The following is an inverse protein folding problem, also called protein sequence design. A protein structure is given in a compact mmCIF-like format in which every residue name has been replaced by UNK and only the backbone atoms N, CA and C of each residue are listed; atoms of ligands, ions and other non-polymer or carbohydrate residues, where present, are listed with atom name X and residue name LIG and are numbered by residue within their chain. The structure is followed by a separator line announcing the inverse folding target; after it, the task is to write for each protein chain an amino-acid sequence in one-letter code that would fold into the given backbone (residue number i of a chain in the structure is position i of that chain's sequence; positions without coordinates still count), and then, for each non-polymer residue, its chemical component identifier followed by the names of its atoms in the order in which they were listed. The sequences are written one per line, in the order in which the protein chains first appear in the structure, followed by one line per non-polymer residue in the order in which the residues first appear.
data_IF_010393223302
#
_entry.id   IF_010393223302
#
_cell.length_a   1.000
_cell.length_b   1.000
_cell.length_c   1.000
_cell.angle_alpha   90.00
_cell.angle_beta   90.00
_cell.angle_gamma   90.00
#
_symmetry.space_group_name_H-M   'P 1'
#
loop_
_entity.id
_entity.type
_entity.pdbx_description
1 polymer ?
#
# COMPACT_ATOMS: atom_id res chain seq x y z
N UNK A 1 5.41 -12.28 -12.07
CA UNK A 1 4.39 -12.56 -10.78
C UNK A 1 5.00 -11.91 -9.69
N UNK A 2 4.48 -11.21 -9.29
CA UNK A 2 4.84 -9.80 -8.49
C UNK A 2 3.79 -10.28 -7.51
N UNK A 3 3.91 -10.78 -6.04
CA UNK A 3 3.83 -11.19 -5.16
C UNK A 3 3.61 -10.15 -3.41
N UNK A 4 2.26 -9.88 -3.21
CA UNK A 4 2.97 -9.35 -2.16
C UNK A 4 2.39 -9.45 -0.64
N UNK A 5 3.38 -9.57 0.19
CA UNK A 5 2.71 -9.78 1.57
C UNK A 5 1.68 -9.17 2.01
N UNK A 6 0.90 -8.76 3.56
CA UNK A 6 0.49 -8.13 4.17
C UNK A 6 1.31 -6.95 5.28
N UNK A 7 1.52 -5.66 4.91
CA UNK A 7 1.95 -4.98 5.47
C UNK A 7 2.19 -5.27 7.27
N UNK A 8 1.57 -6.06 7.68
CA UNK A 8 1.89 -6.24 8.88
C UNK A 8 2.37 -7.82 9.69
N UNK A 9 3.31 -7.32 10.53
CA UNK A 9 3.73 -8.66 11.01
C UNK A 9 2.19 -9.52 12.13
N UNK A 10 2.30 -10.59 12.81
CA UNK A 10 1.71 -11.28 13.09
C UNK A 10 2.48 -11.89 14.73
N UNK A 11 2.07 -11.93 15.56
CA UNK A 11 2.50 -12.91 16.64
C UNK A 11 2.05 -14.77 16.56
N UNK A 12 2.37 -15.47 17.01
CA UNK A 12 1.86 -16.64 16.79
C UNK A 12 1.79 -17.10 15.65
N UNK A 13 1.06 -18.11 15.14
CA UNK A 13 1.19 -19.15 14.21
C UNK A 13 0.05 -18.52 13.02
N UNK A 14 -1.05 -17.89 13.75
CA UNK A 14 -2.35 -17.27 12.95
C UNK A 14 -1.99 -15.82 12.75
N UNK A 15 -2.19 -15.98 11.50
CA UNK A 15 -2.52 -14.16 10.76
C UNK A 15 -4.21 -13.80 11.24
N UNK A 16 -4.46 -13.36 12.10
CA UNK A 16 -5.87 -12.79 12.53
C UNK A 16 -5.33 -11.32 13.02
N UNK A 17 -6.30 -10.09 13.31
CA UNK A 17 -6.24 -9.20 13.99
C UNK A 17 -5.74 -9.05 14.95
N UNK A 18 -6.33 -10.29 15.96
CA UNK A 18 -5.82 -10.53 17.30
C UNK A 18 -4.70 -10.59 17.40
N UNK A 19 -4.03 -11.40 16.65
CA UNK A 19 -2.40 -11.49 16.42
C UNK A 19 -1.59 -10.42 15.57
N UNK A 20 -2.15 -9.25 15.42
CA UNK A 20 -1.35 -8.75 14.23
C UNK A 20 -0.77 -7.89 15.45
N UNK A 21 1.06 -7.02 15.12
CA UNK A 21 1.24 -6.73 15.96
C UNK A 21 2.12 -5.44 15.71
N UNK A 22 2.98 -5.32 14.65
CA UNK A 22 3.53 -4.24 13.95
C UNK A 22 2.89 -4.00 12.51
N UNK A 23 2.44 -2.91 12.07
CA UNK A 23 1.63 -2.28 10.86
C UNK A 23 2.92 -1.54 10.28
N UNK A 24 3.65 -2.09 9.04
CA UNK A 24 4.61 -1.47 8.38
C UNK A 24 4.58 -0.22 7.24
N UNK A 25 3.37 -0.45 6.51
CA UNK A 25 2.67 0.07 5.62
C UNK A 25 1.33 0.34 5.42
N UNK A 26 0.92 1.41 4.82
CA UNK A 26 -0.15 1.40 4.70
C UNK A 26 -0.48 1.63 2.45
N UNK A 27 -1.40 0.67 2.46
CA UNK A 27 -1.55 0.15 0.89
C UNK A 27 -3.47 0.42 0.61
N UNK A 28 -2.92 1.05 -0.38
CA UNK A 28 -4.39 1.71 -1.49
C UNK A 28 -4.32 0.80 -3.13
N UNK A 29 -5.65 -0.29 -2.89
CA UNK A 29 -5.56 -0.66 -3.99
C UNK A 29 -6.72 0.41 -4.79
N UNK A 30 -6.13 0.17 -6.19
CA UNK A 30 -7.06 1.37 -6.36
C UNK A 30 -7.16 0.51 -7.85
N UNK A 31 -8.74 -0.28 -8.12
CA UNK A 31 -8.86 -1.08 -9.24
C UNK A 31 -9.32 -0.24 -10.30
N UNK A 32 -9.84 -0.74 -11.64
CA UNK A 32 -9.64 -0.51 -12.98
C UNK A 32 -9.13 0.55 -13.72
N UNK A 33 -8.30 0.92 -13.24
CA UNK A 33 -7.40 1.81 -13.64
C UNK A 33 -6.64 2.07 -14.86
N UNK A 34 -7.46 2.99 -16.20
CA UNK A 34 -6.69 2.90 -17.01
C UNK A 34 -5.55 3.76 -17.58
N UNK A 35 -4.87 4.13 -18.39
CA UNK A 35 -3.93 5.02 -18.21
C UNK A 35 -4.38 6.58 -18.11
N UNK A 36 -5.39 7.00 -18.19
CA UNK A 36 -5.80 8.42 -17.90
C UNK A 36 -5.48 8.70 -16.33
N UNK A 37 -6.34 7.70 -15.17
CA UNK A 37 -5.99 7.49 -14.01
C UNK A 37 -5.03 7.14 -13.46
N UNK A 38 -3.76 6.73 -14.10
CA UNK A 38 -2.22 6.39 -13.68
C UNK A 38 -2.09 7.60 -14.17
N UNK A 39 -1.71 8.26 -15.02
CA UNK A 39 -1.31 9.71 -15.35
C UNK A 39 -2.02 10.74 -14.18
N UNK A 40 -2.94 10.42 -13.59
CA UNK A 40 -3.82 11.68 -13.33
C UNK A 40 -3.03 11.43 -11.62
N UNK A 41 -2.99 10.07 -11.35
CA UNK A 41 -2.88 10.08 -10.10
C UNK A 41 -1.46 10.31 -9.61
N UNK A 42 -0.43 9.89 -10.51
CA UNK A 42 0.55 10.66 -10.30
C UNK A 42 0.92 11.64 -10.76
N UNK A 43 -0.06 12.62 -11.57
CA UNK A 43 0.44 14.13 -11.40
C UNK A 43 -0.28 14.63 -10.06
N UNK A 44 -1.50 14.10 -9.56
CA UNK A 44 -1.66 14.24 -8.06
C UNK A 44 -0.51 14.72 -7.03
N UNK A 45 0.11 13.50 -7.11
CA UNK A 45 1.22 13.24 -6.58
C UNK A 45 2.36 14.08 -7.18
N UNK A 46 2.66 14.70 -8.17
CA UNK A 46 3.19 15.67 -8.10
C UNK A 46 3.29 16.94 -7.64
N UNK A 47 2.07 17.13 -8.00
CA UNK A 47 1.74 18.44 -7.41
C UNK A 47 0.89 18.59 -5.54
N UNK A 48 1.63 17.44 -5.00
CA UNK A 48 1.05 17.24 -3.68
C UNK A 48 -0.15 17.51 -3.17
N UNK A 49 -0.84 17.15 -4.04
CA UNK A 49 -2.52 16.97 -3.95
C UNK A 49 -2.43 15.52 -3.04
N UNK A 50 -1.76 14.75 -3.48
CA UNK A 50 -1.98 13.41 -2.78
C UNK A 50 -0.33 13.22 -2.44
N UNK A 51 -0.15 12.88 -1.48
CA UNK A 51 0.67 12.11 -0.98
C UNK A 51 1.96 11.03 -1.41
N UNK A 52 2.84 11.21 -2.14
CA UNK A 52 4.01 10.79 -3.02
C UNK A 52 4.05 9.17 -2.47
N UNK A 53 3.72 8.25 -3.07
CA UNK A 53 3.70 7.12 -2.91
C UNK A 53 5.39 6.51 -2.85
N UNK A 54 5.37 6.02 -1.87
CA UNK A 54 7.04 5.09 -1.42
C UNK A 54 6.94 4.38 -2.73
N UNK A 55 6.01 3.40 -3.20
CA UNK A 55 5.95 2.12 -4.18
C UNK A 55 4.92 2.24 -5.12
N UNK A 56 5.01 2.85 -6.22
CA UNK A 56 3.21 2.23 -7.16
C UNK A 56 3.32 1.13 -7.81
N UNK A 57 2.69 -0.03 -7.80
CA UNK A 57 2.92 -1.74 -8.62
C UNK A 57 1.60 -1.40 -9.18
N UNK A 58 1.97 -1.75 -10.67
CA UNK A 58 0.68 -2.25 -11.81
C UNK A 58 0.50 -3.29 -11.15
N UNK A 59 -0.82 -4.11 -11.10
CA UNK A 59 -1.01 -5.50 -11.04
C UNK A 59 -1.86 -5.97 -12.70
N UNK A 60 -1.81 -4.97 -13.72
CA UNK A 60 -2.62 -5.45 -14.85
C UNK A 60 -4.26 -5.02 -15.29
N UNK A 61 -4.67 -4.95 -13.58
CA UNK A 61 -5.91 -4.38 -13.67
C UNK A 61 -6.38 -2.99 -12.54
N UNK A 62 -4.90 -2.66 -12.13
CA UNK A 62 -4.98 -2.24 -10.99
C UNK A 62 -3.61 -1.17 -10.53
N UNK A 63 -3.36 -0.24 -9.99
CA UNK A 63 -2.58 -0.09 -9.22
C UNK A 63 -2.63 -0.42 -7.74
N UNK A 64 -1.52 -0.84 -6.80
CA UNK A 64 -1.50 -0.41 -5.47
C UNK A 64 -0.12 -0.04 -5.54
N UNK A 65 -0.66 1.53 -4.54
CA UNK A 65 -0.30 2.61 -3.87
C UNK A 65 0.66 2.27 -2.32
N UNK A 66 1.44 1.74 -2.52
CA UNK A 66 2.22 2.00 -0.93
C UNK A 66 3.21 3.00 -0.39
N UNK A 67 2.44 3.40 0.75
CA UNK A 67 2.99 4.45 2.00
C UNK A 67 4.23 3.38 3.05
N UNK A 68 5.15 3.06 2.75
CA UNK A 68 5.95 2.87 3.96
C UNK A 68 6.14 3.57 5.18
N UNK A 69 5.78 3.47 5.76
CA UNK A 69 6.33 4.21 8.01
C UNK A 69 7.74 4.14 7.99
N UNK A 70 8.24 5.18 8.06
CA UNK A 70 9.59 5.06 8.61
C UNK A 70 9.87 4.41 9.74
N UNK A 71 8.98 4.38 10.56
CA UNK A 71 9.13 3.47 12.18
C UNK A 71 7.67 2.44 11.99
N UNK A 72 7.41 1.21 12.35
CA UNK A 72 6.31 0.52 12.13
C UNK A 72 5.08 1.07 13.62
N UNK A 73 4.18 1.03 13.48
CA UNK A 73 3.03 1.26 14.61
C UNK A 73 2.74 -0.07 14.90
N UNK A 74 2.60 0.06 16.33
CA UNK A 74 2.62 -1.48 17.24
C UNK A 74 1.13 -1.40 17.24
N UNK A 75 0.13 -2.30 16.93
CA UNK A 75 -1.01 -2.90 16.66
C UNK A 75 -1.33 -3.57 17.92
N UNK A 76 -2.41 -3.28 18.48
CA UNK A 76 -2.06 -3.82 19.89
C UNK A 76 -4.34 -4.02 19.66
#
# INVERSE_FOLDING_TARGET
DFTIMSPISYFGLRRCGKNARYLYALVFDLDGVGMPQLRDTLHQMNKDILPQATFVVNSGTGLHLYYVLKEPVPMY
#
